data_IF_096532687921
#
_entry.id   IF_096532687921
#
_cell.length_a   1.000
_cell.length_b   1.000
_cell.length_c   1.000
_cell.angle_alpha   90.00
_cell.angle_beta   90.00
_cell.angle_gamma   90.00
#
_symmetry.space_group_name_H-M   'P 1'
#
loop_
_entity.id
_entity.type
_entity.pdbx_description
1 polymer ?
#
# COMPACT_ATOMS: atom_id res chain seq x y z
N UNK A 1 68.18 -2.80 -45.42
CA UNK A 1 67.55 -2.74 -45.39
C UNK A 1 67.22 -1.17 -44.68
N UNK A 2 66.85 -0.48 -45.22
CA UNK A 2 66.21 0.46 -44.97
C UNK A 2 64.51 0.06 -44.79
N UNK A 3 63.05 1.04 -43.95
CA UNK A 3 63.73 2.56 -44.66
C UNK A 3 63.14 3.32 -43.47
N UNK A 4 62.93 3.96 -42.68
CA UNK A 4 62.22 5.63 -42.80
C UNK A 4 61.39 5.63 -41.60
N UNK A 5 61.00 6.68 -40.66
CA UNK A 5 60.50 8.01 -40.89
C UNK A 5 59.41 7.76 -40.27
N UNK A 6 58.97 8.36 -39.02
CA UNK A 6 58.23 9.95 -39.15
C UNK A 6 56.75 10.07 -39.28
N UNK A 7 56.05 10.58 -38.21
CA UNK A 7 54.65 11.00 -38.33
C UNK A 7 53.80 11.61 -36.57
N UNK A 8 54.04 12.57 -36.41
CA UNK A 8 53.32 13.72 -36.29
C UNK A 8 52.19 13.06 -35.89
N UNK A 9 51.30 14.13 -35.36
CA UNK A 9 50.27 15.20 -34.87
C UNK A 9 49.52 15.24 -33.42
N UNK A 10 49.58 16.22 -33.12
CA UNK A 10 48.97 17.15 -32.33
C UNK A 10 47.48 17.42 -31.72
N UNK A 11 47.67 17.92 -30.35
CA UNK A 11 46.42 18.77 -29.90
C UNK A 11 44.95 18.36 -29.86
N UNK A 12 44.40 18.12 -28.98
CA UNK A 12 43.60 19.26 -28.39
C UNK A 12 42.30 18.78 -27.46
N UNK A 13 42.38 19.75 -26.54
CA UNK A 13 41.09 20.11 -25.63
C UNK A 13 41.44 19.24 -24.10
N UNK A 14 41.63 20.14 -22.87
CA UNK A 14 40.92 20.94 -22.88
C UNK A 14 40.32 20.81 -21.33
N UNK A 15 40.14 21.51 -20.11
CA UNK A 15 39.46 22.15 -18.70
C UNK A 15 39.57 21.19 -17.61
N UNK A 16 39.88 21.69 -16.84
CA UNK A 16 40.05 21.79 -15.49
C UNK A 16 38.47 21.94 -14.78
N UNK A 17 37.90 21.09 -13.75
CA UNK A 17 36.95 20.68 -12.92
C UNK A 17 37.75 20.56 -11.23
N UNK A 18 38.06 21.82 -11.17
CA UNK A 18 38.22 21.99 -10.10
C UNK A 18 37.24 21.65 -8.75
N UNK A 19 37.60 21.12 -7.62
CA UNK A 19 36.85 21.13 -6.52
C UNK A 19 35.95 21.78 -6.05
N UNK A 20 34.37 21.37 -5.72
CA UNK A 20 33.71 21.71 -4.64
C UNK A 20 33.22 21.14 -3.67
N UNK A 21 33.54 21.01 -2.47
CA UNK A 21 32.82 20.60 -1.19
C UNK A 21 31.94 21.22 -1.27
N UNK A 22 30.72 20.81 -0.81
CA UNK A 22 29.69 21.22 -0.19
C UNK A 22 28.72 20.22 1.02
N UNK A 23 28.52 20.64 2.14
CA UNK A 23 28.32 19.80 3.10
C UNK A 23 27.05 19.14 3.03
N UNK A 24 27.23 18.44 3.78
CA UNK A 24 25.27 17.67 4.93
C UNK A 24 24.74 18.80 5.47
N UNK A 25 23.29 18.42 4.97
CA UNK A 25 22.10 18.79 5.39
C UNK A 25 20.89 17.63 5.39
N UNK A 26 20.72 17.00 6.35
CA UNK A 26 19.39 15.97 6.51
C UNK A 26 18.24 17.00 6.42
N UNK A 27 17.46 17.42 5.60
CA UNK A 27 16.03 17.42 5.62
C UNK A 27 15.32 17.55 4.12
N UNK A 28 15.13 16.29 4.00
CA UNK A 28 14.41 16.72 2.48
C UNK A 28 12.93 16.28 2.99
N UNK A 29 12.65 17.22 3.63
CA UNK A 29 10.54 17.46 3.05
C UNK A 29 9.87 17.45 1.86
N UNK A 30 9.68 16.14 1.37
CA UNK A 30 9.86 16.16 -0.34
C UNK A 30 8.75 17.66 -0.88
N UNK A 31 9.30 18.26 -1.73
CA UNK A 31 8.97 19.79 -2.89
C UNK A 31 7.51 19.24 -2.89
N UNK A 32 6.96 20.36 -3.09
CA UNK A 32 5.25 20.36 -3.60
C UNK A 32 5.07 19.72 -4.71
N UNK A 33 5.94 19.72 -5.65
CA UNK A 33 6.28 19.77 -7.23
C UNK A 33 6.37 18.36 -7.27
N UNK A 34 7.36 17.70 -6.51
CA UNK A 34 7.44 16.19 -6.20
C UNK A 34 6.20 15.35 -5.97
N UNK A 35 5.13 15.92 -4.63
CA UNK A 35 4.21 15.84 -4.40
C UNK A 35 3.03 15.56 -5.22
N UNK A 36 2.59 16.70 -6.32
CA UNK A 36 2.11 16.70 -7.32
C UNK A 36 2.37 15.85 -8.52
N UNK A 37 3.32 15.56 -8.58
CA UNK A 37 3.78 14.10 -10.07
C UNK A 37 3.61 13.04 -9.46
N UNK A 38 4.14 12.95 -8.06
CA UNK A 38 3.35 11.63 -7.74
C UNK A 38 1.64 11.49 -7.63
N UNK A 39 0.79 12.40 -6.80
CA UNK A 39 -0.11 12.18 -7.57
C UNK A 39 -1.00 11.88 -8.65
N UNK A 40 -0.56 11.98 -9.56
CA UNK A 40 -0.74 11.79 -11.18
C UNK A 40 -0.58 10.52 -11.09
N UNK A 41 0.17 9.54 -10.28
CA UNK A 41 0.83 8.49 -10.73
C UNK A 41 -0.07 7.16 -9.50
N UNK A 42 -1.16 7.78 -8.52
CA UNK A 42 -1.38 6.83 -7.91
C UNK A 42 -3.41 7.15 -7.84
N UNK A 43 -3.89 6.06 -7.69
CA UNK A 43 -5.59 6.22 -7.68
C UNK A 43 -5.61 7.02 -6.18
N UNK A 44 -5.00 6.16 -5.04
CA UNK A 44 -5.21 6.60 -3.42
C UNK A 44 -4.35 7.73 -3.32
N UNK A 45 -4.84 8.96 -2.44
CA UNK A 45 -3.83 9.97 -1.93
C UNK A 45 -3.28 9.76 -1.17
N UNK A 46 -1.65 9.81 -1.64
CA UNK A 46 -0.42 9.48 -0.39
C UNK A 46 -0.64 10.22 0.81
N UNK A 47 -1.00 11.53 0.98
CA UNK A 47 -0.89 11.78 2.28
C UNK A 47 -2.21 11.32 2.96
N UNK A 48 -3.31 10.49 2.40
CA UNK A 48 -4.29 10.25 3.48
C UNK A 48 -3.59 8.93 3.39
N UNK A 49 -3.21 8.18 2.67
CA UNK A 49 -2.41 6.70 3.20
C UNK A 49 -1.56 6.95 4.24
N UNK A 50 -0.44 8.14 3.83
CA UNK A 50 0.44 8.63 5.26
C UNK A 50 -0.33 8.61 7.18
N UNK A 51 -1.40 9.50 6.74
CA UNK A 51 -2.03 9.43 7.74
C UNK A 51 -2.61 8.40 8.64
N UNK A 52 -3.00 7.76 7.79
CA UNK A 52 -3.76 6.25 8.32
C UNK A 52 -2.36 5.43 8.39
N UNK A 53 -1.25 5.24 7.83
CA UNK A 53 -0.23 4.62 8.64
C UNK A 53 0.10 4.59 10.01
N UNK A 54 -0.02 6.43 10.29
CA UNK A 54 0.36 6.75 11.55
C UNK A 54 -0.68 6.69 12.59
N UNK A 55 -1.56 6.46 12.17
CA UNK A 55 -3.05 6.26 13.06
C UNK A 55 -3.17 5.20 14.34
N UNK A 56 -1.95 3.66 13.69
CA UNK A 56 -1.79 3.13 14.95
C UNK A 56 -1.06 2.84 16.08
N UNK A 57 -0.44 3.74 16.61
CA UNK A 57 0.14 4.72 17.52
C UNK A 57 1.37 4.26 17.80
N UNK A 58 1.97 3.66 16.69
CA UNK A 58 3.22 3.52 16.83
C UNK A 58 4.09 4.38 15.74
N UNK A 59 4.31 5.60 16.05
CA UNK A 59 5.34 6.56 15.09
C UNK A 59 6.66 6.01 14.67
N UNK A 60 6.51 5.36 13.37
CA UNK A 60 7.80 4.32 13.19
C UNK A 60 7.52 5.40 12.08
N UNK A 61 8.79 5.99 11.54
CA UNK A 61 9.10 6.98 10.33
C UNK A 61 8.93 6.10 9.05
N UNK A 62 8.05 6.83 8.17
CA UNK A 62 7.65 6.17 7.18
C UNK A 62 8.63 6.72 5.71
N UNK A 63 9.39 6.12 5.48
CA UNK A 63 10.12 6.34 4.02
C UNK A 63 9.17 6.53 2.86
N UNK A 64 9.69 7.31 1.85
CA UNK A 64 9.02 8.30 0.44
C UNK A 64 8.44 6.60 -0.20
N UNK A 65 9.51 5.62 -0.68
CA UNK A 65 9.66 4.18 -1.28
C UNK A 65 8.12 3.27 -0.11
N UNK A 66 8.43 3.34 1.21
CA UNK A 66 7.56 2.62 1.99
C UNK A 66 5.67 2.89 1.29
N UNK A 67 5.85 4.41 1.69
CA UNK A 67 4.98 4.91 1.52
C UNK A 67 3.87 4.84 -0.29
N UNK A 68 5.26 4.85 -1.30
CA UNK A 68 4.60 4.01 -2.50
C UNK A 68 4.54 2.82 -2.63
N UNK A 69 4.83 1.89 -2.07
CA UNK A 69 5.01 0.88 -1.75
C UNK A 69 3.49 0.41 -1.25
N UNK A 70 3.03 1.05 -0.25
CA UNK A 70 1.79 0.55 0.67
C UNK A 70 0.74 1.27 -0.05
N UNK A 71 0.80 2.49 -0.79
CA UNK A 71 -0.38 2.91 -1.49
C UNK A 71 -0.47 1.98 -2.82
N UNK A 72 0.08 1.41 -3.57
CA UNK A 72 0.44 0.53 -4.74
C UNK A 72 -0.60 -1.17 -4.16
N UNK A 73 0.38 -0.85 -3.26
CA UNK A 73 -0.18 -2.36 -2.25
C UNK A 73 -2.13 -2.54 -2.19
N UNK A 74 -2.39 -1.42 -1.48
CA UNK A 74 -3.40 -0.99 -1.12
C UNK A 74 -4.53 -1.01 -2.12
N UNK A 75 -4.15 0.20 -3.36
CA UNK A 75 -4.70 -0.18 -5.07
C UNK A 75 -4.69 -1.50 -5.15
N UNK A 76 -3.62 -2.14 -4.89
CA UNK A 76 -4.16 -3.74 -5.91
C UNK A 76 -4.68 -4.51 -4.89
N UNK A 77 -5.17 -4.41 -3.76
CA UNK A 77 -5.76 -5.06 -2.39
C UNK A 77 -7.08 -5.15 -2.90
N UNK A 78 -7.16 -3.42 -2.60
CA UNK A 78 -8.88 -3.42 -3.03
C UNK A 78 -9.52 -4.08 -3.92
N UNK A 79 -8.62 -3.86 -5.67
CA UNK A 79 -8.81 -4.31 -6.85
C UNK A 79 -9.40 -6.19 -7.02
N UNK A 80 -8.02 -6.72 -5.97
CA UNK A 80 -8.01 -8.18 -5.67
C UNK A 80 -9.03 -8.70 -5.17
N UNK A 81 -9.63 -7.87 -4.00
CA UNK A 81 -10.91 -7.80 -3.08
C UNK A 81 -11.86 -8.03 -3.79
N UNK A 82 -12.31 -7.15 -4.62
CA UNK A 82 -13.41 -6.87 -5.18
C UNK A 82 -13.92 -7.85 -6.28
N UNK A 83 -12.32 -8.41 -6.84
CA UNK A 83 -12.71 -9.64 -8.00
C UNK A 83 -12.56 -10.41 -7.57
N UNK A 84 -11.81 -11.00 -6.81
CA UNK A 84 -12.10 -12.55 -6.01
C UNK A 84 -13.29 -12.50 -4.99
N UNK A 85 -13.89 -11.47 -4.44
CA UNK A 85 -15.19 -11.87 -4.00
C UNK A 85 -16.66 -11.92 -5.35
N UNK A 86 -16.36 -11.32 -6.61
CA UNK A 86 -17.08 -11.39 -7.63
C UNK A 86 -16.48 -13.01 -7.83
N UNK A 87 -16.10 -13.38 -8.07
CA UNK A 87 -15.14 -15.10 -8.71
C UNK A 87 -15.96 -15.90 -8.17
N UNK A 88 -15.85 -15.80 -6.81
CA UNK A 88 -16.08 -16.60 -5.60
C UNK A 88 -17.47 -17.00 -5.23
N UNK A 89 -18.27 -16.04 -5.86
CA UNK A 89 -19.92 -16.00 -5.46
C UNK A 89 -20.52 -16.15 -7.13
N UNK A 90 -20.22 -17.40 -7.80
CA UNK A 90 -20.92 -17.22 -9.11
C UNK A 90 -21.43 -16.19 -9.95
N UNK A 91 -20.01 -14.58 -9.65
CA UNK A 91 -20.44 -13.82 -10.74
C UNK A 91 -21.58 -13.08 -10.31
N UNK A 92 -21.90 -12.33 -9.87
CA UNK A 92 -23.41 -12.00 -9.61
C UNK A 92 -23.59 -10.79 -10.59
N UNK A 93 -24.52 -10.46 -11.01
CA UNK A 93 -24.68 -9.02 -11.31
C UNK A 93 -24.40 -7.62 -10.83
N UNK A 94 -23.93 -7.69 -9.20
CA UNK A 94 -23.53 -6.81 -8.65
C UNK A 94 -23.00 -7.15 -7.20
N UNK A 95 -22.19 -7.00 -6.77
CA UNK A 95 -21.13 -7.30 -5.54
C UNK A 95 -22.01 -6.55 -4.41
N UNK A 96 -22.58 -7.60 -3.61
CA UNK A 96 -23.28 -7.22 -2.37
C UNK A 96 -22.72 -7.60 -0.88
N UNK A 97 -22.84 -6.66 0.58
CA UNK A 97 -21.95 -7.12 1.06
C UNK A 97 -22.29 -8.91 1.55
N UNK A 98 -22.70 -9.48 1.70
CA UNK A 98 -22.97 -10.98 1.91
C UNK A 98 -21.97 -11.64 0.77
N UNK A 99 -21.73 -11.06 -0.15
CA UNK A 99 -20.55 -11.64 -1.34
C UNK A 99 -19.47 -11.42 -0.67
N UNK A 100 -19.09 -10.44 -0.31
CA UNK A 100 -17.57 -9.84 0.46
C UNK A 100 -17.63 -10.47 1.64
N UNK A 101 -18.54 -10.50 2.46
CA UNK A 101 -18.43 -10.92 4.24
C UNK A 101 -17.99 -12.63 3.55
N UNK A 102 -19.19 -13.44 2.84
CA UNK A 102 -18.41 -14.54 2.56
C UNK A 102 -17.29 -14.97 1.94
N UNK A 103 -16.88 -14.17 1.13
CA UNK A 103 -15.33 -14.14 0.78
C UNK A 103 -14.06 -14.01 1.28
N UNK A 104 -14.29 -12.99 2.78
CA UNK A 104 -13.59 -12.75 3.60
C UNK A 104 -13.50 -14.21 4.42
N UNK A 105 -14.65 -14.37 5.11
CA UNK A 105 -14.43 -15.24 6.26
C UNK A 105 -13.54 -16.56 5.83
N UNK A 106 -14.27 -17.27 4.78
CA UNK A 106 -13.77 -17.98 3.71
C UNK A 106 -12.23 -18.45 3.92
N UNK A 107 -11.69 -17.16 3.71
CA UNK A 107 -10.01 -17.02 3.86
C UNK A 107 -9.27 -16.53 5.26
N UNK A 108 -8.50 -17.28 5.26
CA UNK A 108 -7.36 -17.39 6.23
C UNK A 108 -6.44 -16.02 6.10
N UNK A 109 -6.37 -15.63 4.82
CA UNK A 109 -5.55 -14.41 4.05
C UNK A 109 -6.05 -13.30 4.92
N UNK A 110 -7.25 -13.71 5.23
CA UNK A 110 -8.35 -12.09 5.01
C UNK A 110 -8.73 -12.09 7.00
N UNK A 111 -8.10 -12.93 7.78
CA UNK A 111 -8.17 -12.73 8.82
C UNK A 111 -8.53 -11.66 9.58
N UNK A 112 -7.43 -10.51 9.24
CA UNK A 112 -7.17 -9.59 9.95
C UNK A 112 -8.67 -8.48 9.27
N UNK A 113 -9.72 -8.75 8.79
CA UNK A 113 -10.58 -8.45 8.16
C UNK A 113 -12.35 -8.96 8.84
N UNK A 114 -11.84 -10.28 9.69
CA UNK A 114 -13.13 -11.23 10.13
C UNK A 114 -14.08 -10.32 11.40
N UNK A 115 -13.24 -9.42 11.84
CA UNK A 115 -13.95 -8.96 13.27
C UNK A 115 -14.30 -7.59 12.57
N UNK A 116 -14.29 -6.87 11.56
CA UNK A 116 -14.60 -5.65 10.86
C UNK A 116 -15.66 -6.04 10.10
N UNK A 117 -15.47 -7.32 9.19
CA UNK A 117 -16.49 -7.84 8.25
C UNK A 117 -17.31 -9.05 8.53
N UNK A 118 -17.99 -8.75 9.16
CA UNK A 118 -18.45 -10.27 9.85
C UNK A 118 -19.30 -11.08 8.82
N UNK A 119 -19.86 -11.95 9.43
CA UNK A 119 -20.73 -12.69 8.29
C UNK A 119 -22.53 -12.06 8.05
N UNK A 120 -23.46 -11.78 7.65
CA UNK A 120 -24.39 -11.73 7.72
C UNK A 120 -25.63 -12.76 8.84
N UNK A 121 -26.19 -12.67 9.56
CA UNK A 121 -26.57 -13.64 10.30
C UNK A 121 -28.13 -13.56 10.62
N UNK A 122 -29.02 -14.23 10.16
CA UNK A 122 -30.50 -13.55 10.64
C UNK A 122 -30.82 -13.22 12.34
N UNK A 123 -31.63 -12.60 12.79
CA UNK A 123 -31.58 -12.54 14.07
C UNK A 123 -32.48 -13.21 14.79
N UNK A 124 -33.17 -14.10 13.96
CA UNK A 124 -34.53 -15.12 14.22
C UNK A 124 -32.73 -16.77 14.43
N UNK A 125 -31.83 -16.63 14.01
CA UNK A 125 -31.10 -17.69 13.96
C UNK A 125 -30.33 -17.54 15.16
N UNK A 126 -29.42 -16.02 15.90
CA UNK A 126 -28.51 -16.02 16.75
C UNK A 126 -29.88 -15.15 17.92
N UNK A 127 -31.21 -15.65 17.98
CA UNK A 127 -31.89 -15.18 19.16
C UNK A 127 -31.73 -15.59 20.29
N UNK A 128 -31.16 -17.06 20.50
CA UNK A 128 -31.12 -17.91 21.57
C UNK A 128 -29.54 -17.48 21.97
N UNK A 129 -28.55 -17.20 21.59
CA UNK A 129 -27.84 -16.63 22.22
C UNK A 129 -27.93 -15.19 23.28
N UNK A 130 -28.38 -14.29 22.58
CA UNK A 130 -28.98 -12.83 23.24
C UNK A 130 -29.84 -12.74 24.73
N UNK A 131 -30.50 -14.23 24.67
CA UNK A 131 -30.89 -14.80 26.17
C UNK A 131 -29.98 -15.13 26.90
N UNK A 132 -29.66 -14.35 28.48
CA UNK A 132 -29.05 -15.24 29.16
C UNK A 132 -29.80 -16.03 30.13
N UNK A 133 -28.89 -17.37 29.89
CA UNK A 133 -30.18 -18.21 30.55
C UNK A 133 -30.09 -17.59 32.09
N UNK A 134 -31.21 -17.03 32.81
CA UNK A 134 -31.88 -17.31 34.02
C UNK A 134 -31.88 -18.38 34.68
N UNK A 135 -30.99 -18.89 35.31
CA UNK A 135 -30.29 -19.99 35.76
C UNK A 135 -31.64 -19.78 37.15
N UNK A 136 -32.60 -20.87 36.88
CA UNK A 136 -33.50 -21.16 37.91
C UNK A 136 -33.08 -21.68 39.45
N UNK A 137 -32.11 -20.81 40.30
CA UNK A 137 -32.56 -21.08 41.46
C UNK A 137 -33.25 -21.20 42.04
N UNK A 138 -33.74 -22.34 42.41
CA UNK A 138 -35.09 -23.36 43.10
C UNK A 138 -34.27 -23.02 44.49
N UNK A 139 -35.58 -22.77 44.95
CA UNK A 139 -35.53 -22.75 46.89
C UNK A 139 -35.21 -23.88 47.26
#
# INVERSE_FOLDING_TARGET
>A
MAPSEDSDSHDDDQVLIASRKSDHSENDAPSSSSLSMLSAQHELPLARVRTIMQSGGEQVPISSEGLFAMTKAAELFVCKLARESYESNDKPKCIEYSHLADYIQDNDKLEFLHEMVPHMVRFADVMHLVHPSVSQTSR
#
